data_IF_076307956174
#
_entry.id   IF_076307956174
#
_cell.length_a   1.000
_cell.length_b   1.000
_cell.length_c   1.000
_cell.angle_alpha   90.00
_cell.angle_beta   90.00
_cell.angle_gamma   90.00
#
_symmetry.space_group_name_H-M   'P 1'
#
loop_
_entity.id
_entity.type
_entity.pdbx_description
1 polymer ?
#
# COMPACT_ATOMS: atom_id res chain seq x y z
N UNK A 1 23.33 -26.60 -8.60
CA UNK A 1 23.97 -26.80 -7.26
C UNK A 1 24.87 -27.68 -7.33
N UNK A 2 25.99 -26.79 -7.44
CA UNK A 2 27.50 -27.87 -7.36
C UNK A 2 27.39 -28.10 -5.79
N UNK A 3 27.55 -29.72 -5.46
CA UNK A 3 28.15 -29.82 -3.93
C UNK A 3 29.48 -30.14 -4.51
N UNK A 4 30.15 -29.35 -4.29
CA UNK A 4 31.70 -29.03 -3.58
C UNK A 4 32.27 -30.37 -2.32
N UNK A 5 31.74 -31.58 -2.99
CA UNK A 5 32.52 -32.23 -2.55
C UNK A 5 33.72 -32.03 -1.62
N UNK A 6 34.20 -31.43 -0.63
CA UNK A 6 35.32 -31.29 -0.36
C UNK A 6 35.50 -32.74 -0.27
N UNK A 7 36.53 -33.67 -0.42
CA UNK A 7 37.05 -34.37 -0.18
C UNK A 7 37.22 -34.76 1.10
N UNK A 8 36.09 -35.32 1.93
CA UNK A 8 36.39 -36.21 2.93
C UNK A 8 36.99 -37.24 2.61
N UNK A 9 37.43 -37.46 1.17
CA UNK A 9 38.55 -38.94 1.10
C UNK A 9 39.89 -38.83 2.00
N UNK A 10 39.86 -39.39 3.12
CA UNK A 10 41.04 -39.76 4.14
C UNK A 10 42.38 -39.72 2.85
N UNK A 11 42.67 -38.48 2.20
CA UNK A 11 43.42 -38.71 1.60
C UNK A 11 45.24 -38.60 2.27
N UNK A 12 45.60 -39.69 2.34
CA UNK A 12 46.93 -39.87 1.76
C UNK A 12 47.79 -38.96 2.20
N UNK A 13 48.27 -39.73 2.89
CA UNK A 13 49.66 -39.54 3.01
C UNK A 13 49.93 -38.42 4.48
N UNK A 14 49.12 -38.22 5.24
CA UNK A 14 50.38 -37.46 6.67
C UNK A 14 49.98 -38.71 7.28
N UNK A 15 51.04 -39.16 6.98
CA UNK A 15 51.75 -40.25 8.79
C UNK A 15 52.06 -38.90 9.82
N UNK A 16 51.20 -39.05 10.62
CA UNK A 16 51.52 -38.38 11.87
C UNK A 16 50.76 -39.35 12.89
N UNK A 17 52.03 -39.78 14.00
CA UNK A 17 51.70 -40.48 14.84
C UNK A 17 50.55 -39.97 15.70
N UNK A 18 49.99 -41.07 16.24
CA UNK A 18 49.38 -41.43 17.52
C UNK A 18 48.78 -40.11 18.03
N UNK A 19 47.42 -39.96 17.98
CA UNK A 19 46.59 -39.02 18.65
C UNK A 19 44.68 -39.43 18.14
N UNK A 20 44.40 -40.72 19.10
CA UNK A 20 42.80 -41.39 18.62
C UNK A 20 42.43 -39.81 19.30
N UNK A 21 42.04 -39.15 17.97
CA UNK A 21 40.76 -38.19 17.92
C UNK A 21 40.10 -38.26 16.68
N UNK A 22 38.98 -39.47 16.89
CA UNK A 22 38.30 -39.17 15.74
C UNK A 22 37.64 -38.08 15.19
N UNK A 23 38.46 -37.06 14.52
CA UNK A 23 37.53 -36.06 14.11
C UNK A 23 36.43 -36.73 12.85
N UNK A 24 35.22 -36.44 13.76
CA UNK A 24 33.83 -36.98 12.80
C UNK A 24 34.01 -36.02 11.70
N UNK A 25 33.88 -36.27 10.90
CA UNK A 25 32.96 -35.00 9.42
C UNK A 25 31.89 -35.01 9.93
N UNK A 26 31.54 -33.95 10.76
CA UNK A 26 30.13 -33.16 10.53
C UNK A 26 29.76 -32.67 9.22
N UNK A 27 28.84 -33.06 8.30
CA UNK A 27 28.64 -32.74 6.98
C UNK A 27 27.97 -30.99 7.52
N UNK A 28 29.22 -30.01 6.72
CA UNK A 28 28.98 -28.92 7.78
C UNK A 28 27.30 -28.62 6.62
N UNK A 29 26.07 -28.56 7.62
CA UNK A 29 25.02 -28.50 7.05
C UNK A 29 24.81 -26.97 7.50
N UNK A 30 25.77 -26.19 6.21
CA UNK A 30 25.79 -24.72 6.31
C UNK A 30 24.52 -25.17 5.17
N UNK A 31 23.23 -24.90 6.34
CA UNK A 31 22.08 -24.39 5.12
C UNK A 31 22.64 -22.89 5.06
N UNK A 32 22.65 -22.83 3.48
CA UNK A 32 22.63 -21.57 3.27
C UNK A 32 21.39 -20.60 3.03
N UNK A 33 20.61 -20.58 4.25
CA UNK A 33 19.60 -20.13 4.47
C UNK A 33 19.12 -18.69 4.14
N UNK A 34 20.40 -17.97 4.03
CA UNK A 34 20.02 -16.56 3.16
C UNK A 34 20.40 -16.53 2.06
N UNK A 35 20.21 -17.65 1.30
CA UNK A 35 19.69 -17.00 -0.48
C UNK A 35 17.98 -16.29 -0.23
N UNK A 36 17.79 -15.40 0.30
CA UNK A 36 16.20 -14.54 0.08
C UNK A 36 16.57 -14.41 -1.55
N UNK A 37 15.70 -15.26 -2.24
CA UNK A 37 15.42 -15.57 -3.44
C UNK A 37 14.47 -13.75 -3.80
N UNK A 38 15.68 -12.62 -3.94
CA UNK A 38 15.19 -11.77 -4.35
C UNK A 38 14.62 -11.63 -5.06
N UNK A 39 13.05 -11.46 -4.99
CA UNK A 39 11.73 -11.16 -5.92
C UNK A 39 12.20 -10.10 -6.35
N UNK A 40 12.50 -10.15 -7.52
CA UNK A 40 12.76 -8.70 -8.39
C UNK A 40 10.94 -8.63 -9.09
N UNK A 41 10.43 -7.47 -8.75
CA UNK A 41 8.93 -7.30 -8.91
C UNK A 41 9.39 -6.14 -10.14
N UNK A 42 8.75 -5.83 -10.98
CA UNK A 42 8.71 -4.67 -12.55
C UNK A 42 7.10 -4.38 -11.74
N UNK A 43 7.25 -3.22 -12.43
CA UNK A 43 6.10 -2.43 -12.53
C UNK A 43 5.35 -2.55 -13.92
N UNK A 44 4.43 -3.27 -13.83
CA UNK A 44 3.63 -3.81 -14.96
C UNK A 44 3.01 -2.89 -15.51
N UNK A 45 2.09 -1.62 -14.75
CA UNK A 45 1.54 -0.74 -15.13
C UNK A 45 1.67 0.25 -14.35
N UNK A 46 1.17 1.45 -14.85
CA UNK A 46 1.02 3.00 -13.95
C UNK A 46 -0.26 3.30 -14.05
N UNK A 47 -0.96 3.85 -13.05
CA UNK A 47 -2.39 4.48 -13.15
C UNK A 47 -2.28 6.20 -12.82
N UNK A 48 -2.63 7.07 -12.74
CA UNK A 48 -2.31 8.93 -12.54
C UNK A 48 -3.96 9.23 -12.62
N UNK A 49 -4.29 10.03 -11.23
CA UNK A 49 -4.76 10.83 -11.67
C UNK A 49 -4.66 12.71 -10.39
N UNK A 50 -5.17 13.22 -11.33
CA UNK A 50 -4.80 14.71 -10.63
C UNK A 50 -6.22 15.17 -10.93
N UNK A 51 -6.96 15.80 -10.24
CA UNK A 51 -7.99 16.77 -9.60
C UNK A 51 -7.86 17.96 -10.30
N UNK A 52 -8.98 17.97 -11.24
CA UNK A 52 -9.25 19.55 -12.23
C UNK A 52 -9.59 20.36 -11.21
N UNK A 53 -9.98 20.52 -9.95
CA UNK A 53 -10.59 21.49 -9.45
C UNK A 53 -10.44 21.12 -7.72
N UNK A 54 -11.15 22.55 -7.03
CA UNK A 54 -11.63 22.12 -5.80
C UNK A 54 -12.86 21.40 -5.44
N UNK A 55 -12.52 20.60 -4.50
CA UNK A 55 -14.00 19.98 -3.65
C UNK A 55 -14.25 20.46 -2.39
N UNK A 56 -15.48 21.16 -2.45
CA UNK A 56 -16.06 22.09 -0.91
C UNK A 56 -16.39 20.91 -0.59
N UNK A 57 -16.03 20.53 1.17
CA UNK A 57 -16.89 19.94 2.03
C UNK A 57 -17.68 20.82 2.70
N UNK A 58 -19.06 20.54 2.93
CA UNK A 58 -19.95 21.02 4.15
C UNK A 58 -20.58 20.27 5.38
N UNK A 59 -20.72 20.46 6.35
CA UNK A 59 -21.24 19.82 7.36
C UNK A 59 -22.08 20.95 8.08
N UNK A 60 -23.98 20.19 8.13
CA UNK A 60 -24.32 21.07 8.67
C UNK A 60 -24.76 20.44 10.30
N UNK A 61 -25.24 20.69 10.99
CA UNK A 61 -25.59 20.11 12.58
C UNK A 61 -26.83 18.70 12.53
N UNK A 62 -27.24 19.16 11.07
CA UNK A 62 -28.79 18.50 10.37
C UNK A 62 -28.40 17.77 9.01
N UNK A 63 -26.94 18.08 8.59
CA UNK A 63 -27.05 16.81 7.57
C UNK A 63 -26.03 15.99 7.83
N UNK A 64 -26.35 14.69 6.99
CA UNK A 64 -25.40 13.25 7.02
C UNK A 64 -24.04 13.68 6.72
N UNK A 65 -22.55 12.94 7.30
CA UNK A 65 -21.78 13.20 6.76
C UNK A 65 -21.33 12.98 5.21
N UNK A 66 -21.18 14.16 4.57
CA UNK A 66 -20.63 13.81 3.16
C UNK A 66 -19.53 13.61 2.91
N UNK A 67 -19.24 12.00 1.95
CA UNK A 67 -18.26 11.95 1.41
C UNK A 67 -18.20 12.36 -0.15
N UNK A 68 -17.22 12.93 -0.01
CA UNK A 68 -16.62 13.34 -1.57
C UNK A 68 -15.23 12.43 -1.87
N UNK A 69 -16.04 11.93 -3.31
CA UNK A 69 -14.22 11.42 -4.43
C UNK A 69 -13.43 12.70 -5.09
N UNK A 70 -12.48 12.32 -4.65
CA UNK A 70 -11.06 13.12 -4.93
C UNK A 70 -10.23 12.74 -5.63
N UNK A 71 -10.22 11.02 -5.91
CA UNK A 71 -9.08 10.50 -6.99
C UNK A 71 -10.07 9.43 -7.41
N UNK A 72 -9.53 9.10 -8.27
CA UNK A 72 -9.45 7.51 -9.08
C UNK A 72 -8.52 7.04 -9.63
N UNK A 73 -7.94 5.96 -9.41
CA UNK A 73 -6.91 5.27 -10.16
C UNK A 73 -7.79 3.69 -10.46
N UNK A 74 -7.19 3.78 -11.77
CA UNK A 74 -7.82 2.42 -12.19
C UNK A 74 -6.59 0.89 -12.90
N UNK A 75 -6.67 0.22 -12.67
CA UNK A 75 -5.84 -1.01 -13.41
C UNK A 75 -6.97 -2.13 -14.16
N UNK A 76 -6.16 -2.70 -15.41
CA UNK A 76 -6.88 -3.81 -15.84
C UNK A 76 -5.97 -5.21 -15.70
N UNK A 77 -6.72 -6.35 -16.17
CA UNK A 77 -6.06 -7.64 -15.78
C UNK A 77 -5.20 -7.09 -14.63
N UNK A 78 -5.66 -7.31 -13.63
CA UNK A 78 -4.92 -7.33 -12.36
C UNK A 78 -4.77 -9.28 -11.97
N UNK A 79 -3.51 -9.85 -11.67
CA UNK A 79 -3.81 -11.23 -10.99
C UNK A 79 -3.06 -11.74 -9.74
N UNK A 80 -3.71 -12.76 -9.47
CA UNK A 80 -3.47 -13.48 -8.39
C UNK A 80 -1.89 -13.27 -7.77
N UNK A 81 -1.36 -12.68 -6.67
CA UNK A 81 0.45 -12.22 -6.22
C UNK A 81 0.65 -10.99 -7.13
N UNK A 82 0.13 -10.38 -7.89
CA UNK A 82 -0.16 -9.25 -8.04
C UNK A 82 0.21 -7.64 -6.63
N UNK A 83 1.09 -7.00 -6.79
CA UNK A 83 0.88 -6.00 -6.00
C UNK A 83 0.50 -4.46 -6.79
N UNK A 84 -0.26 -3.88 -5.83
CA UNK A 84 -0.41 -2.65 -5.94
C UNK A 84 -0.23 -1.88 -5.05
N UNK A 85 0.68 -0.55 -5.54
CA UNK A 85 1.46 0.73 -4.77
C UNK A 85 0.82 1.84 -4.95
N UNK A 86 -0.65 2.16 -4.03
CA UNK A 86 -1.30 3.31 -4.45
C UNK A 86 -0.69 4.47 -3.43
N UNK A 87 0.00 5.50 -4.00
CA UNK A 87 0.39 6.79 -3.53
C UNK A 87 -0.59 8.04 -3.84
N UNK A 88 -0.41 9.20 -3.41
CA UNK A 88 -0.64 10.32 -3.37
C UNK A 88 -0.70 11.36 -2.44
N UNK A 89 -1.34 12.34 -2.58
CA UNK A 89 -1.17 13.67 -1.47
C UNK A 89 -2.24 14.40 -1.81
N UNK A 90 -3.13 14.81 -0.86
CA UNK A 90 -4.13 16.01 -0.95
C UNK A 90 -4.07 17.42 0.16
N UNK A 91 -4.22 18.51 -0.67
CA UNK A 91 -4.17 19.63 0.25
C UNK A 91 -5.77 20.10 0.28
N UNK A 92 -5.30 20.15 1.99
CA UNK A 92 -6.76 20.70 2.25
C UNK A 92 -6.72 22.44 3.31
N UNK A 93 -7.46 22.86 3.08
CA UNK A 93 -7.52 24.21 3.49
C UNK A 93 -8.83 24.09 4.51
N UNK A 94 -8.97 24.29 5.70
CA UNK A 94 -10.17 24.27 6.87
C UNK A 94 -10.99 25.67 6.92
N UNK A 95 -11.71 25.49 6.95
CA UNK A 95 -12.44 27.39 7.35
C UNK A 95 -12.26 28.03 8.71
N UNK A 96 -12.80 28.80 8.68
CA UNK A 96 -13.18 29.59 10.16
C UNK A 96 -13.82 28.64 11.41
N UNK A 97 -14.55 27.64 10.81
CA UNK A 97 -15.09 26.79 12.03
C UNK A 97 -14.90 25.17 11.37
N UNK A 98 -13.77 24.74 12.47
CA UNK A 98 -12.49 23.51 12.35
C UNK A 98 -13.96 22.20 12.33
N UNK A 99 -13.97 21.40 11.37
CA UNK A 99 -14.85 20.03 12.11
C UNK A 99 -13.98 19.28 12.69
N UNK A 100 -12.86 19.41 13.28
CA UNK A 100 -12.10 19.05 14.57
C UNK A 100 -11.38 17.63 14.09
N UNK A 101 -12.03 16.97 12.92
CA UNK A 101 -10.90 15.58 12.03
C UNK A 101 -11.65 15.51 10.76
N UNK A 102 -10.83 15.32 9.71
CA UNK A 102 -10.97 14.72 8.29
C UNK A 102 -10.76 13.61 8.22
N UNK A 103 -11.51 12.99 7.68
CA UNK A 103 -11.31 11.44 7.64
C UNK A 103 -11.01 11.30 5.80
N UNK A 104 -10.20 10.88 5.48
CA UNK A 104 -9.70 9.78 4.13
C UNK A 104 -10.00 8.59 4.11
N UNK A 105 -10.88 8.04 2.99
CA UNK A 105 -10.43 6.38 2.59
C UNK A 105 -10.16 6.28 1.09
N UNK A 106 -9.95 4.84 0.86
CA UNK A 106 -10.18 4.31 -0.27
C UNK A 106 -11.06 3.14 -0.42
N UNK A 107 -11.52 3.30 -0.88
CA UNK A 107 -12.62 2.15 -1.54
C UNK A 107 -11.76 1.36 -2.67
N UNK A 108 -12.32 0.07 -2.43
CA UNK A 108 -11.87 -1.03 -3.71
C UNK A 108 -13.11 -1.45 -4.42
N UNK A 109 -13.20 -1.44 -5.87
CA UNK A 109 -14.20 -1.98 -6.80
C UNK A 109 -13.33 -2.55 -7.63
N UNK A 110 -13.95 -4.22 -7.53
CA UNK A 110 -13.36 -4.80 -8.58
C UNK A 110 -14.69 -5.17 -9.70
N UNK A 111 -16.24 -4.89 -9.30
CA UNK A 111 -16.82 -5.00 -9.90
C UNK A 111 -17.70 -3.75 -10.34
N UNK A 112 -18.23 -3.85 -11.72
CA UNK A 112 -18.45 -2.47 -11.57
C UNK A 112 -20.07 -2.06 -10.96
N UNK A 113 -20.13 -1.31 -9.68
CA UNK A 113 -21.07 -1.03 -9.15
C UNK A 113 -21.40 0.65 -8.97
N UNK A 114 -22.52 0.71 -8.81
CA UNK A 114 -23.85 1.49 -8.84
C UNK A 114 -22.85 2.67 -8.45
N UNK A 115 -22.08 2.55 -7.31
CA UNK A 115 -21.88 3.75 -6.37
C UNK A 115 -20.85 2.91 -5.28
N UNK A 116 -20.21 3.38 -5.63
CA UNK A 116 -18.42 3.37 -5.16
C UNK A 116 -18.09 3.40 -4.28
N UNK A 117 -18.73 4.44 -2.97
CA UNK A 117 -18.96 4.68 -1.65
C UNK A 117 -19.57 3.58 -0.94
N UNK A 118 -20.10 2.64 -1.42
CA UNK A 118 -20.95 1.81 -0.68
C UNK A 118 -20.02 0.66 -0.65
N UNK A 119 -18.82 0.48 -1.55
CA UNK A 119 -17.83 -0.22 -1.94
C UNK A 119 -16.87 -1.18 -0.59
N UNK A 120 -16.52 -1.57 -0.38
CA UNK A 120 -15.30 -1.78 0.75
C UNK A 120 -14.27 -0.82 0.84
N UNK A 121 -14.46 -0.30 2.12
CA UNK A 121 -13.21 0.05 2.39
C UNK A 121 -11.76 -0.40 2.60
N UNK A 122 -10.98 0.28 2.05
CA UNK A 122 -9.96 -1.02 2.53
C UNK A 122 -8.31 -0.20 3.26
N UNK A 123 -8.54 1.43 3.56
CA UNK A 123 -7.86 2.50 4.00
C UNK A 123 -8.48 3.68 4.53
N UNK A 124 -8.20 3.64 5.58
CA UNK A 124 -8.93 5.06 6.26
C UNK A 124 -7.78 5.72 7.39
N UNK A 125 -7.55 6.90 6.97
CA UNK A 125 -7.09 8.06 7.55
C UNK A 125 -7.59 8.85 7.85
N UNK A 126 -7.21 9.75 9.22
CA UNK A 126 -8.08 10.72 10.30
C UNK A 126 -6.96 11.32 10.78
N UNK A 127 -7.60 12.76 10.20
CA UNK A 127 -6.52 13.78 10.74
C UNK A 127 -7.20 14.96 11.59
N UNK A 128 -6.58 15.42 12.44
CA UNK A 128 -7.39 15.81 13.28
C UNK A 128 -7.14 17.31 12.80
N UNK A 129 -7.99 18.63 13.12
CA UNK A 129 -7.39 19.94 12.03
C UNK A 129 -8.19 20.87 13.49
N UNK A 130 -7.59 22.25 13.35
CA UNK A 130 -7.95 23.35 13.46
C UNK A 130 -8.50 24.06 12.74
N UNK A 131 -9.29 25.10 13.05
CA UNK A 131 -9.47 26.09 12.36
C UNK A 131 -8.70 26.75 11.46
N UNK A 132 -8.86 27.92 10.34
CA UNK A 132 -8.34 28.26 9.31
C UNK A 132 -7.05 27.97 8.85
N UNK A 133 -6.34 26.59 9.12
CA UNK A 133 -5.07 26.01 8.56
C UNK A 133 -5.26 25.27 7.25
N UNK A 134 -4.52 25.65 6.25
CA UNK A 134 -3.86 24.33 5.23
C UNK A 134 -3.02 23.38 5.10
N UNK A 135 -2.98 22.08 5.11
CA UNK A 135 -1.60 21.19 5.14
C UNK A 135 -1.92 20.20 4.20
N UNK A 136 -1.43 19.57 3.75
CA UNK A 136 -1.26 18.76 3.18
C UNK A 136 -1.30 17.24 3.64
N UNK A 137 -2.08 16.07 3.33
CA UNK A 137 -1.83 14.64 3.67
C UNK A 137 -1.60 13.92 2.55
N UNK A 138 -0.11 13.23 2.76
CA UNK A 138 -0.04 12.23 2.33
C UNK A 138 -1.08 10.70 1.96
N UNK A 139 -1.18 10.00 1.37
CA UNK A 139 -1.92 8.91 1.35
C UNK A 139 -1.34 7.52 0.63
N UNK A 140 -0.56 6.35 1.38
CA UNK A 140 -0.25 5.46 1.18
C UNK A 140 -0.59 4.31 1.40
N UNK A 141 -0.97 3.16 0.56
CA UNK A 141 -0.86 1.86 0.47
C UNK A 141 -0.79 1.25 -0.37
N UNK A 142 -0.53 -0.50 0.35
CA UNK A 142 -0.37 -1.13 -0.68
C UNK A 142 -1.37 -2.79 -0.37
N UNK A 143 -2.01 -2.94 -1.67
CA UNK A 143 -3.20 -3.79 -2.03
C UNK A 143 -2.29 -5.13 -2.29
N UNK A 144 -2.84 -6.04 -2.09
CA UNK A 144 -1.86 -7.69 -2.39
C UNK A 144 -3.11 -8.14 -2.96
N UNK A 145 -3.34 -8.95 -4.13
CA UNK A 145 -4.13 -9.49 -5.02
C UNK A 145 -4.09 -10.82 -4.72
N UNK A 146 -5.35 -12.17 -3.95
CA UNK A 146 -5.59 -13.49 -3.75
C UNK A 146 -6.14 -13.93 -5.22
N UNK A 147 -6.57 -13.23 -5.58
CA UNK A 147 -7.61 -13.26 -6.77
C UNK A 147 -7.22 -13.01 -8.02
N UNK A 148 -7.53 -13.05 -9.42
CA UNK A 148 -7.75 -12.57 -10.57
C UNK A 148 -8.88 -11.66 -10.74
N UNK A 149 -8.37 -10.35 -11.38
CA UNK A 149 -10.01 -9.15 -11.26
C UNK A 149 -9.49 -8.56 -12.86
N UNK A 150 -10.54 -8.66 -13.56
CA UNK A 150 -10.68 -7.85 -14.68
C UNK A 150 -10.45 -6.33 -14.48
N UNK A 151 -10.87 -5.75 -13.40
CA UNK A 151 -10.56 -4.15 -13.63
C UNK A 151 -10.64 -4.16 -12.07
N UNK A 152 -10.04 -3.12 -11.81
CA UNK A 152 -10.02 -2.75 -10.23
C UNK A 152 -9.67 -1.48 -10.00
N UNK A 153 -10.70 -0.82 -9.64
CA UNK A 153 -10.93 0.96 -9.04
C UNK A 153 -10.75 1.09 -8.36
N UNK A 154 -9.92 2.16 -7.18
CA UNK A 154 -9.66 2.76 -6.33
C UNK A 154 -9.97 4.27 -6.79
N UNK A 155 -11.11 4.24 -5.62
CA UNK A 155 -11.71 5.77 -5.18
C UNK A 155 -11.47 6.28 -3.94
N UNK A 156 -10.66 7.26 -4.34
CA UNK A 156 -9.69 8.24 -3.12
C UNK A 156 -11.22 9.42 -2.59
N UNK A 157 -11.58 9.10 -1.36
CA UNK A 157 -12.57 10.10 -0.56
C UNK A 157 -12.18 10.65 0.34
N UNK A 158 -12.97 11.71 0.78
CA UNK A 158 -12.67 12.59 1.97
C UNK A 158 -14.16 12.76 2.29
N UNK A 159 -14.25 12.80 3.73
CA UNK A 159 -15.15 13.21 4.41
C UNK A 159 -15.01 13.80 6.08
N UNK A 160 -15.87 15.07 6.23
CA UNK A 160 -15.91 15.38 7.58
C UNK A 160 -17.14 14.76 8.66
N UNK A 161 -16.73 15.05 9.69
CA UNK A 161 -17.98 14.33 10.82
C UNK A 161 -19.19 15.09 10.36
N UNK A 162 -20.75 14.47 11.15
CA UNK A 162 -22.19 15.07 11.12
C UNK A 162 -21.85 16.29 12.03
N UNK A 163 -22.84 16.80 12.63
CA UNK A 163 -23.50 17.30 13.69
C UNK A 163 -22.46 18.87 14.22
N UNK A 164 -21.30 18.93 13.23
CA UNK A 164 -20.81 20.39 13.14
C UNK A 164 -20.98 21.20 12.02
N UNK A 165 -21.48 23.22 12.32
CA UNK A 165 -21.59 23.35 10.89
C UNK A 165 -19.96 23.63 10.84
N UNK A 166 -19.32 23.32 10.31
CA UNK A 166 -18.06 23.35 9.18
C UNK A 166 -17.67 23.47 7.54
N UNK A 167 -16.62 23.85 7.03
CA UNK A 167 -16.24 23.70 5.95
C UNK A 167 -14.99 23.30 5.56
N UNK A 168 -14.21 22.63 4.87
CA UNK A 168 -13.29 22.17 4.34
C UNK A 168 -13.36 22.04 2.79
N UNK A 169 -12.12 22.76 2.27
CA UNK A 169 -11.82 22.44 0.91
C UNK A 169 -10.46 21.73 0.57
N UNK A 170 -10.72 20.98 -0.36
CA UNK A 170 -9.43 20.09 -0.89
C UNK A 170 -9.39 20.74 -2.29
N UNK A 171 -8.22 21.15 -2.16
CA UNK A 171 -7.83 22.79 -3.69
C UNK A 171 -6.97 22.04 -4.53
N UNK A 172 -5.97 20.77 -4.42
CA UNK A 172 -5.38 19.68 -4.75
C UNK A 172 -5.43 18.26 -4.02
N UNK A 173 -5.42 17.09 -5.71
CA UNK A 173 -5.20 15.78 -4.85
C UNK A 173 -4.51 15.22 -6.10
N UNK A 174 -3.36 14.47 -5.96
CA UNK A 174 -2.81 13.98 -6.84
C UNK A 174 -2.65 12.47 -6.55
N UNK A 175 -3.10 11.58 -6.72
CA UNK A 175 -3.15 10.21 -6.46
C UNK A 175 -2.41 9.53 -7.54
N UNK A 176 -1.31 8.01 -7.38
CA UNK A 176 -0.70 7.78 -8.35
C UNK A 176 -1.02 6.36 -7.90
N UNK A 177 -0.72 4.94 -8.95
CA UNK A 177 -1.08 3.60 -8.28
C UNK A 177 0.25 2.88 -9.51
N UNK A 178 1.15 2.23 -8.41
CA UNK A 178 1.84 1.02 -9.75
C UNK A 178 1.90 -0.28 -9.55
N UNK A 179 0.95 -1.19 -10.43
CA UNK A 179 1.17 -2.55 -10.88
C UNK A 179 2.18 -3.36 -10.57
N UNK A 180 2.67 -4.11 -10.03
CA UNK A 180 3.72 -4.97 -10.02
C UNK A 180 3.61 -6.62 -9.86
N UNK A 181 4.47 -6.51 -10.75
CA UNK A 181 4.20 -8.59 -10.99
C UNK A 181 5.46 -8.96 -10.80
#
# INVERSE_FOLDING_TARGET
>A
MGYHKKDCTPNRKKRYAQGDHEYGCYPDDHYDIHKEKKISRTVADFSYFNQAGSVVLTSTSTDPSVEEIIGLVKFKEVFNGDLISLGGSSTVTVGNISPKAITFRIHKVTTPQYNPLLSPTIYVHTVSVNANMTFSVPLEFVDVFIDDEAEVNYYYTVSIPTGVEATATVSSSTHTGNLYR
#
